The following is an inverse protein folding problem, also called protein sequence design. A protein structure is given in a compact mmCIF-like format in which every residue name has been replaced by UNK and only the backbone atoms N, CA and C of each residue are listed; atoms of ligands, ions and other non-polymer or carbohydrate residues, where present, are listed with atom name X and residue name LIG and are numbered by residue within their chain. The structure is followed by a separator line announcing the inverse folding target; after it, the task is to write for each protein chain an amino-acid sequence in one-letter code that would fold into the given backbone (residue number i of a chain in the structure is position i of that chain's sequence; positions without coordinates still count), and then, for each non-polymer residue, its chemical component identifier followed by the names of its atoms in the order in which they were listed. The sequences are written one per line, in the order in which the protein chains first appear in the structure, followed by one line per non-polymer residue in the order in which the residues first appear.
data_IF_761505419006
#
_entry.id   IF_761505419006
#
_cell.length_a   1.000
_cell.length_b   1.000
_cell.length_c   1.000
_cell.angle_alpha   90.00
_cell.angle_beta   90.00
_cell.angle_gamma   90.00
#
_symmetry.space_group_name_H-M   'P 1'
#
loop_
_entity.id
_entity.type
_entity.pdbx_description
1 polymer ?
#
# COMPACT_ATOMS: atom_id res chain seq x y z
N UNK A 1 -26.63 3.35 -34.58
CA UNK A 1 -26.29 3.78 -33.82
C UNK A 1 -24.89 4.62 -33.63
N UNK A 2 -25.13 6.01 -33.56
CA UNK A 2 -23.69 5.96 -33.47
C UNK A 2 -22.93 5.95 -31.28
N UNK A 3 -22.00 5.87 -31.85
CA UNK A 3 -21.73 5.82 -30.12
C UNK A 3 -21.18 7.25 -29.82
N UNK A 4 -22.00 7.08 -28.58
CA UNK A 4 -22.02 8.70 -27.91
C UNK A 4 -20.61 8.91 -27.06
N UNK A 5 -19.91 9.81 -28.27
CA UNK A 5 -18.55 10.56 -27.35
C UNK A 5 -18.83 11.19 -26.41
N UNK A 6 -19.31 10.56 -25.18
CA UNK A 6 -19.20 11.35 -23.91
C UNK A 6 -17.62 11.71 -23.88
N UNK A 7 -17.52 12.67 -23.85
CA UNK A 7 -16.00 13.22 -24.18
C UNK A 7 -15.51 12.46 -22.28
N UNK A 8 -14.34 12.01 -22.60
CA UNK A 8 -13.51 11.51 -21.43
C UNK A 8 -13.20 12.71 -20.70
N UNK A 9 -14.00 12.57 -19.12
CA UNK A 9 -13.84 14.00 -18.23
C UNK A 9 -12.37 14.05 -18.23
N UNK A 10 -11.84 15.06 -18.00
CA UNK A 10 -10.29 15.43 -18.39
C UNK A 10 -9.81 15.31 -17.02
N UNK A 11 -9.02 14.07 -16.48
CA UNK A 11 -8.23 14.07 -14.96
C UNK A 11 -7.66 15.40 -14.90
N UNK A 12 -8.49 16.19 -13.09
CA UNK A 12 -7.95 16.83 -12.71
C UNK A 12 -6.31 17.25 -12.72
N UNK A 13 -5.64 18.71 -12.83
CA UNK A 13 -3.93 18.68 -12.85
C UNK A 13 -3.66 17.91 -11.51
N UNK A 14 -4.39 18.25 -10.48
CA UNK A 14 -4.09 17.52 -9.33
C UNK A 14 -4.24 15.66 -8.87
N UNK A 15 -5.05 15.18 -10.24
CA UNK A 15 -4.80 13.71 -10.14
C UNK A 15 -3.71 13.51 -11.39
N UNK A 16 -3.32 14.34 -12.31
CA UNK A 16 -2.22 13.73 -13.34
C UNK A 16 -1.02 14.14 -12.40
N UNK A 17 -0.27 15.04 -11.88
CA UNK A 17 0.65 15.17 -11.30
C UNK A 17 0.69 13.83 -9.88
N UNK A 18 -0.25 14.25 -8.98
CA UNK A 18 -0.06 13.02 -8.41
C UNK A 18 0.30 11.65 -8.50
N UNK A 19 -0.52 11.08 -9.60
CA UNK A 19 -0.14 9.59 -10.27
C UNK A 19 1.22 9.74 -10.79
N UNK A 20 1.59 10.65 -11.48
CA UNK A 20 3.28 10.85 -12.09
C UNK A 20 3.87 11.22 -10.90
N UNK A 21 3.60 11.62 -9.82
CA UNK A 21 5.20 11.92 -8.87
C UNK A 21 4.95 10.10 -7.79
N UNK A 22 3.77 9.91 -7.71
CA UNK A 22 3.49 8.75 -7.14
C UNK A 22 4.16 7.53 -8.10
N UNK A 23 4.40 7.01 -9.22
CA UNK A 23 5.08 6.24 -9.90
C UNK A 23 6.34 5.66 -9.15
N UNK A 24 7.22 6.92 -9.50
CA UNK A 24 8.41 7.23 -9.01
C UNK A 24 8.60 6.85 -7.28
N UNK A 25 7.89 7.40 -6.50
CA UNK A 25 7.93 7.69 -5.24
C UNK A 25 7.04 6.19 -4.71
N UNK A 26 6.43 5.72 -4.86
CA UNK A 26 5.87 4.18 -4.52
C UNK A 26 6.97 3.05 -4.82
N UNK A 27 7.24 3.13 -6.15
CA UNK A 27 8.44 2.49 -6.91
C UNK A 27 9.80 2.34 -5.97
N UNK A 28 10.30 3.29 -5.63
CA UNK A 28 11.30 3.51 -4.80
C UNK A 28 10.88 2.99 -3.20
N UNK A 29 9.99 3.59 -2.65
CA UNK A 29 9.68 3.32 -1.45
C UNK A 29 9.58 1.08 -1.55
N UNK A 30 9.60 0.99 -2.89
CA UNK A 30 9.35 -0.92 -2.94
C UNK A 30 10.73 -1.17 -3.45
N UNK A 31 11.29 -0.64 -3.64
CA UNK A 31 12.65 -1.20 -4.03
C UNK A 31 13.97 -0.61 -2.59
N UNK A 32 13.25 0.37 -2.10
CA UNK A 32 13.88 0.13 -0.23
C UNK A 32 13.89 -0.71 -0.04
N UNK A 33 12.11 -1.38 0.64
CA UNK A 33 11.51 -2.12 1.27
C UNK A 33 12.70 -3.73 0.62
N UNK A 34 12.59 -3.73 -0.80
CA UNK A 34 13.58 -5.20 -1.02
C UNK A 34 14.86 -4.90 -0.41
N UNK A 35 15.20 -3.52 -0.54
CA UNK A 35 17.18 -3.22 -0.32
C UNK A 35 16.99 -3.59 1.51
N UNK A 36 16.14 -3.25 2.16
CA UNK A 36 16.04 -3.64 3.90
C UNK A 36 15.43 -5.36 4.09
N UNK A 37 14.78 -6.04 3.42
CA UNK A 37 15.02 -6.75 3.52
C UNK A 37 15.94 -7.74 3.48
N UNK A 38 17.00 -7.39 2.52
CA UNK A 38 17.91 -7.93 2.04
C UNK A 38 19.55 -7.48 2.49
N UNK A 39 19.35 -6.44 3.90
CA UNK A 39 19.94 -5.83 4.44
C UNK A 39 21.15 -5.29 3.67
N UNK A 40 20.95 -4.26 2.77
CA UNK A 40 21.86 -3.52 2.20
C UNK A 40 21.31 -2.00 2.55
N UNK A 41 20.31 -1.53 2.98
CA UNK A 41 20.31 -0.49 3.61
C UNK A 41 18.97 -0.18 5.21
N UNK A 42 19.33 0.48 5.61
CA UNK A 42 19.01 0.62 7.04
C UNK A 42 17.50 0.79 7.31
N UNK A 43 16.86 -0.73 7.62
CA UNK A 43 14.73 -0.74 7.63
C UNK A 43 14.81 0.47 8.38
N UNK A 44 15.34 1.11 9.77
CA UNK A 44 14.74 1.95 10.44
C UNK A 44 14.78 3.37 9.42
N UNK A 45 15.59 3.42 8.72
CA UNK A 45 15.64 4.74 7.96
C UNK A 45 14.49 4.81 6.83
N UNK A 46 14.44 3.25 6.40
CA UNK A 46 12.92 3.40 5.48
C UNK A 46 11.83 3.32 6.32
N UNK A 47 12.06 3.00 7.59
CA UNK A 47 10.36 3.76 8.32
C UNK A 47 10.26 4.82 8.62
N UNK A 48 11.25 5.65 8.57
CA UNK A 48 11.46 7.56 8.87
C UNK A 48 10.85 7.70 7.04
N UNK A 49 11.17 7.24 6.21
CA UNK A 49 10.97 8.14 5.28
C UNK A 49 9.73 7.21 4.73
N UNK A 50 9.10 6.42 5.01
CA UNK A 50 7.68 5.81 4.76
C UNK A 50 6.81 6.59 5.51
N UNK A 51 7.29 6.75 6.75
CA UNK A 51 6.32 7.84 7.37
C UNK A 51 6.19 8.99 6.68
N UNK A 52 7.26 9.74 6.80
CA UNK A 52 7.26 10.78 5.87
C UNK A 52 6.14 11.09 4.21
N UNK A 53 6.83 9.89 3.32
CA UNK A 53 5.78 9.54 2.52
C UNK A 53 4.24 9.82 2.75
N UNK A 54 3.93 8.91 3.63
CA UNK A 54 2.25 8.77 4.16
C UNK A 54 1.49 10.19 4.49
N UNK A 55 2.54 10.74 5.42
CA UNK A 55 2.25 12.18 5.86
C UNK A 55 1.93 13.01 4.80
N UNK A 56 2.45 13.41 4.04
CA UNK A 56 2.45 14.39 3.14
C UNK A 56 1.78 14.01 1.78
N UNK A 57 1.56 12.56 1.47
CA UNK A 57 0.71 11.78 0.71
C UNK A 57 -0.85 11.81 1.11
N UNK A 58 -0.87 11.91 2.63
CA UNK A 58 -2.20 12.56 3.28
C UNK A 58 -2.87 13.87 3.13
N UNK A 59 -1.69 14.42 3.28
CA UNK A 59 -1.90 15.86 3.54
C UNK A 59 -2.30 16.69 1.92
N UNK A 60 -1.63 15.75 0.77
CA UNK A 60 -2.01 15.73 -0.16
C UNK A 60 -3.53 15.91 -0.76
N UNK A 61 -4.20 14.77 -0.09
CA UNK A 61 -5.07 13.66 -0.79
C UNK A 61 -6.26 14.25 0.22
N UNK A 62 -6.32 14.89 1.59
CA UNK A 62 -7.45 15.36 2.06
C UNK A 62 -7.49 16.98 1.41
N UNK A 63 -6.48 17.96 1.26
CA UNK A 63 -6.66 18.82 0.27
C UNK A 63 -7.08 18.97 -1.10
N UNK A 64 -6.71 18.02 -1.62
CA UNK A 64 -7.24 17.89 -3.01
C UNK A 64 -8.11 16.26 -3.11
N UNK A 65 -9.21 15.41 -2.59
CA UNK A 65 -9.55 14.95 -3.07
C UNK A 65 -9.85 14.12 -4.44
N UNK A 66 -9.52 14.68 -5.42
CA UNK A 66 -9.74 15.06 -6.91
C UNK A 66 -8.13 14.31 -7.23
N UNK A 67 -7.34 14.28 -6.40
CA UNK A 67 -5.90 13.52 -6.73
C UNK A 67 -6.46 12.26 -7.08
N UNK A 68 -6.89 11.30 -6.31
CA UNK A 68 -6.74 10.10 -6.67
C UNK A 68 -8.74 9.87 -7.21
N UNK A 69 -8.22 8.66 -8.06
CA UNK A 69 -10.01 8.38 -9.08
C UNK A 69 -10.89 8.29 -8.47
N UNK A 70 -10.39 7.20 -7.24
CA UNK A 70 -12.11 6.47 -6.26
C UNK A 70 -12.40 6.62 -4.59
N UNK A 71 -13.12 6.73 -3.69
CA UNK A 71 -12.53 6.52 -2.94
C UNK A 71 -11.50 6.86 -1.80
N UNK A 72 -11.15 8.14 -2.07
CA UNK A 72 -10.28 9.45 -1.22
C UNK A 72 -10.20 9.53 -0.19
N UNK A 73 -11.58 9.13 0.90
CA UNK A 73 -11.78 8.31 2.15
C UNK A 73 -11.14 7.31 2.67
N UNK A 74 -11.19 6.30 1.34
CA UNK A 74 -10.60 4.87 1.95
C UNK A 74 -8.96 5.07 1.81
N UNK A 75 -8.58 5.84 0.90
CA UNK A 75 -7.09 5.93 1.00
C UNK A 75 -6.32 6.53 2.37
N UNK A 76 -7.22 7.46 2.67
CA UNK A 76 -6.59 8.75 3.69
C UNK A 76 -7.04 7.45 5.31
N UNK A 77 -8.59 6.32 5.14
CA UNK A 77 -8.01 5.51 6.24
C UNK A 77 -7.19 4.70 6.27
N UNK A 78 -6.51 4.20 4.92
CA UNK A 78 -5.30 3.29 5.09
C UNK A 78 -4.06 3.69 5.14
N UNK A 79 -3.49 5.27 5.10
CA UNK A 79 -2.58 6.05 4.98
C UNK A 79 -2.78 6.04 6.95
N UNK A 80 -3.76 6.31 7.59
CA UNK A 80 -3.99 6.30 8.83
C UNK A 80 -3.45 5.52 9.69
N UNK A 81 -3.67 4.05 9.13
CA UNK A 81 -3.88 2.80 9.40
C UNK A 81 -1.97 2.07 9.48
N UNK A 82 -1.34 2.41 8.30
CA UNK A 82 -0.38 2.46 7.69
C UNK A 82 0.99 3.55 8.59
N UNK A 83 0.31 4.55 9.33
CA UNK A 83 0.95 5.29 9.92
C UNK A 83 1.29 4.82 11.33
N UNK A 84 -0.34 3.98 11.31
CA UNK A 84 -0.48 3.66 13.24
C UNK A 84 0.78 3.02 13.29
N UNK A 85 0.61 1.77 12.55
CA UNK A 85 1.03 0.41 11.87
C UNK A 85 2.96 0.68 12.30
N UNK A 86 3.39 1.98 11.69
CA UNK A 86 4.78 2.29 11.35
C UNK A 86 5.29 2.86 12.92
N UNK A 87 3.77 3.30 13.69
CA UNK A 87 4.48 3.97 14.69
C UNK A 87 5.41 2.84 15.80
N UNK A 88 5.28 1.43 15.71
CA UNK A 88 5.59 0.22 16.14
C UNK A 88 7.39 0.28 15.81
N UNK A 89 7.82 0.26 14.40
CA UNK A 89 8.95 -0.21 13.82
C UNK A 89 9.89 1.26 14.24
N UNK A 90 9.11 2.06 14.70
CA UNK A 90 9.55 3.70 14.78
C UNK A 90 9.91 3.44 16.28
N UNK A 91 9.08 3.03 16.99
CA UNK A 91 9.54 3.19 18.61
C UNK A 91 10.52 1.76 19.09
N UNK A 92 10.37 0.98 18.88
CA UNK A 92 11.07 -0.63 18.20
C UNK A 92 11.72 -0.52 17.10
N UNK A 93 13.01 -0.18 17.24
CA UNK A 93 13.80 0.00 15.83
C UNK A 93 14.39 -1.56 15.46
N UNK A 94 14.21 -2.56 16.58
CA UNK A 94 14.63 -4.14 16.43
C UNK A 94 13.42 -4.84 15.56
N UNK A 95 12.53 -4.22 15.17
CA UNK A 95 11.34 -4.69 14.42
C UNK A 95 10.86 -3.59 12.93
N UNK A 96 12.32 -2.70 13.02
CA UNK A 96 12.28 -1.91 11.43
C UNK A 96 12.69 -2.93 10.66
N UNK A 97 12.66 -3.94 10.51
CA UNK A 97 12.52 -5.19 9.12
C UNK A 97 10.95 -5.19 9.15
N UNK A 98 10.25 -5.29 9.72
CA UNK A 98 8.84 -5.18 9.69
C UNK A 98 8.04 -4.37 8.86
N UNK A 99 8.37 -2.97 8.96
CA UNK A 99 8.21 -2.10 7.86
C UNK A 99 8.60 -2.82 6.62
N UNK A 100 9.45 -3.11 6.27
CA UNK A 100 9.63 -3.33 4.85
C UNK A 100 9.21 -4.90 4.59
N UNK A 101 8.74 -5.98 5.42
CA UNK A 101 7.89 -6.94 5.01
C UNK A 101 6.55 -6.50 4.90
N UNK A 102 6.50 -5.46 5.58
CA UNK A 102 4.30 -4.87 5.14
C UNK A 102 4.47 -4.10 3.69
N UNK A 103 5.45 -3.52 3.49
CA UNK A 103 6.24 -2.05 2.80
C UNK A 103 5.88 -2.75 1.24
N UNK A 104 6.53 -4.24 1.16
CA UNK A 104 6.79 -5.27 0.25
C UNK A 104 5.48 -5.36 -0.84
N UNK A 105 4.34 -5.13 -0.38
CA UNK A 105 2.72 -4.86 -1.01
C UNK A 105 2.91 -3.77 -2.05
N UNK A 106 3.64 -2.57 -1.86
CA UNK A 106 4.04 -1.59 -2.86
C UNK A 106 4.17 -1.83 -4.04
N UNK A 107 5.27 -3.28 -4.42
CA UNK A 107 4.93 -3.49 -5.54
C UNK A 107 4.15 -3.83 -6.29
N UNK A 108 2.80 -3.97 -6.04
CA UNK A 108 1.51 -4.47 -6.66
C UNK A 108 1.18 -2.88 -7.01
N UNK A 109 1.12 -2.09 -5.70
CA UNK A 109 0.54 -0.44 -5.78
C UNK A 109 1.38 -0.29 -7.08
N UNK A 110 2.87 0.16 -7.24
CA UNK A 110 4.06 0.20 -8.33
C UNK A 110 3.46 -0.22 -9.80
N UNK A 111 3.26 -1.55 -10.02
CA UNK A 111 2.70 -1.85 -11.02
C UNK A 111 1.55 -1.78 -11.48
N UNK A 112 0.44 -1.25 -10.72
CA UNK A 112 -0.99 -0.66 -10.94
C UNK A 112 -1.18 0.45 -11.38
N UNK A 113 -0.45 1.67 -11.09
CA UNK A 113 -0.08 3.11 -11.23
C UNK A 113 0.58 2.75 -12.56
N UNK A 114 1.41 2.19 -12.78
CA UNK A 114 2.48 2.23 -13.62
C UNK A 114 1.95 1.82 -15.09
N UNK A 115 1.16 0.76 -15.09
CA UNK A 115 -0.06 0.24 -16.28
C UNK A 115 -0.26 1.18 -16.57
N UNK A 116 -1.16 1.97 -15.49
CA UNK A 116 -2.38 2.97 -16.03
C UNK A 116 -1.84 4.64 -16.68
N UNK A 117 -0.49 4.89 -16.80
CA UNK A 117 0.26 5.68 -17.22
C UNK A 117 1.16 4.91 -18.70
N UNK A 118 1.14 4.19 -18.61
CA UNK A 118 1.75 3.42 -20.02
C UNK A 118 0.81 3.03 -21.23
N UNK A 119 0.90 3.28 -22.54
CA UNK A 119 0.02 3.21 -23.55
C UNK A 119 -0.70 1.48 -23.52
N UNK A 120 -1.77 2.05 -23.65
CA UNK A 120 -2.37 0.50 -23.42
C UNK A 120 -2.21 -0.74 -24.79
N UNK A 121 -1.68 -1.59 -24.30
CA UNK A 121 -1.35 -2.99 -25.50
C UNK A 121 0.05 -2.61 -25.75
N UNK A 122 0.72 -1.69 -25.42
CA UNK A 122 2.18 -1.76 -25.47
C UNK A 122 2.75 -2.79 -24.67
N UNK A 123 3.92 -3.29 -25.20
CA UNK A 123 4.98 -4.46 -24.61
C UNK A 123 4.96 -3.97 -22.70
N UNK A 124 5.26 -2.56 -22.63
CA UNK A 124 5.43 -2.51 -21.03
C UNK A 124 4.69 -2.54 -20.55
N UNK A 125 3.63 -1.99 -21.15
CA UNK A 125 2.12 -1.99 -20.79
C UNK A 125 1.79 -3.73 -20.07
N UNK A 126 1.64 -4.20 -20.97
CA UNK A 126 1.35 -6.14 -20.71
C UNK A 126 2.74 -6.39 -19.42
N UNK A 127 3.78 -6.09 -19.69
CA UNK A 127 4.63 -6.24 -18.77
C UNK A 127 4.40 -6.36 -17.67
N UNK A 128 3.95 -4.83 -16.89
CA UNK A 128 3.49 -3.85 -15.91
C UNK A 128 2.19 -4.92 -15.09
N UNK A 129 1.40 -4.86 -16.42
CA UNK A 129 0.23 -5.92 -16.12
C UNK A 129 0.13 -7.38 -15.75
N UNK A 130 1.04 -8.13 -16.32
CA UNK A 130 1.75 -9.25 -15.79
C UNK A 130 2.01 -9.69 -14.09
N UNK A 131 2.82 -8.43 -14.04
CA UNK A 131 3.51 -8.38 -12.99
C UNK A 131 2.49 -7.50 -11.61
N UNK A 132 1.62 -6.62 -12.14
CA UNK A 132 0.47 -6.69 -10.98
C UNK A 132 -0.02 -7.56 -10.43
N UNK A 133 -0.37 -9.06 -11.53
CA UNK A 133 -1.31 -9.96 -11.35
C UNK A 133 -0.32 -10.86 -10.49
N UNK A 134 1.22 -10.82 -11.03
CA UNK A 134 1.77 -12.36 -10.02
C UNK A 134 2.34 -11.54 -8.52
N UNK A 135 2.15 -9.80 -7.86
CA UNK A 135 2.63 -9.69 -7.35
C UNK A 135 1.13 -9.60 -6.36
N UNK A 136 0.12 -10.19 -6.80
CA UNK A 136 -1.02 -9.80 -5.89
C UNK A 136 -1.11 -10.74 -4.49
N UNK A 137 -0.30 -12.19 -4.68
CA UNK A 137 -0.16 -12.98 -3.94
C UNK A 137 0.69 -12.23 -2.60
N UNK A 138 1.03 -11.04 -2.57
CA UNK A 138 1.79 -10.25 -1.51
C UNK A 138 0.53 -10.17 -0.59
N UNK A 139 -0.54 -9.27 -1.86
CA UNK A 139 -2.13 -8.89 -0.78
C UNK A 139 -2.63 -9.82 -0.28
N UNK A 140 -2.69 -11.05 -0.86
CA UNK A 140 -3.71 -12.42 -0.19
C UNK A 140 -3.03 -13.25 0.20
N UNK A 141 -1.90 -13.39 0.23
CA UNK A 141 -1.25 -14.54 1.07
C UNK A 141 -0.52 -13.79 2.15
N UNK A 142 0.55 -12.80 2.21
CA UNK A 142 1.42 -12.69 2.70
C UNK A 142 1.39 -11.52 3.73
N UNK A 143 0.18 -10.63 2.75
CA UNK A 143 -0.45 -9.78 4.40
C UNK A 143 -0.97 -10.40 5.31
N UNK A 144 -2.33 -11.03 4.78
CA UNK A 144 -2.64 -11.90 5.99
C UNK A 144 -1.44 -12.72 6.98
N UNK A 145 -0.51 -13.42 6.48
CA UNK A 145 0.38 -14.36 7.13
C UNK A 145 1.11 -13.29 8.12
N UNK A 146 1.01 -12.03 8.04
CA UNK A 146 1.23 -10.95 8.88
C UNK A 146 0.76 -11.00 9.58
N UNK A 147 -0.53 -10.75 9.84
CA UNK A 147 -1.12 -11.01 11.36
C UNK A 147 -0.88 -11.76 12.10
N UNK A 148 -0.48 -13.38 11.58
CA UNK A 148 -0.08 -14.26 12.35
C UNK A 148 1.54 -13.66 13.05
N UNK A 149 2.37 -13.40 12.21
CA UNK A 149 3.78 -12.98 12.41
C UNK A 149 3.50 -11.46 13.69
N UNK A 150 2.81 -10.83 13.44
CA UNK A 150 2.86 -9.27 14.39
C UNK A 150 2.01 -9.93 15.63
N UNK A 151 1.15 -10.61 15.65
CA UNK A 151 0.66 -11.18 17.29
C UNK A 151 1.92 -11.78 17.96
N UNK A 152 2.60 -12.46 17.25
CA UNK A 152 3.95 -13.15 18.29
C UNK A 152 4.82 -12.49 18.42
N UNK A 153 5.48 -11.24 17.72
CA UNK A 153 6.46 -10.54 17.78
C UNK A 153 6.03 -9.20 18.97
N UNK A 154 4.77 -9.02 18.58
CA UNK A 154 4.34 -7.75 19.66
C UNK A 154 3.15 -8.20 20.65
N UNK A 155 3.31 -9.96 21.10
CA UNK A 155 2.72 -10.17 22.17
C UNK A 155 2.86 -9.75 23.71
N UNK A 156 2.11 -9.60 24.48
CA UNK A 156 2.74 -9.68 25.95
C UNK A 156 3.88 -9.78 26.41
N UNK A 157 3.56 -11.43 26.23
CA UNK A 157 4.68 -12.40 26.50
C UNK A 157 6.07 -12.60 25.60
N UNK A 158 6.02 -11.73 24.75
CA UNK A 158 7.07 -11.94 23.80
C UNK A 158 8.49 -11.54 24.23
N UNK A 159 9.43 -12.62 23.94
CA UNK A 159 10.98 -12.70 24.29
C UNK A 159 11.86 -11.48 23.51
N UNK A 160 11.11 -11.02 22.55
CA UNK A 160 11.73 -9.85 21.68
C UNK A 160 12.79 -9.05 22.45
N UNK A 161 12.07 -8.74 23.60
CA UNK A 161 12.02 -7.84 24.48
C UNK A 161 11.90 -7.64 26.24
N UNK A 162 13.25 -7.45 26.90
CA UNK A 162 12.74 -7.74 28.17
C UNK A 162 11.23 -6.94 28.95
N UNK A 163 10.41 -7.51 29.21
CA UNK A 163 9.78 -7.00 29.88
C UNK A 163 8.01 -7.27 28.83
N UNK A 164 8.14 -7.75 27.83
CA UNK A 164 7.59 -7.93 26.36
C UNK A 164 6.77 -6.26 26.03
N UNK A 165 5.83 -6.29 25.50
CA UNK A 165 5.03 -5.38 25.05
C UNK A 165 3.84 -4.74 25.60
N UNK A 166 3.61 -3.31 25.54
CA UNK A 166 2.28 -3.03 25.99
C UNK A 166 1.02 -4.07 25.59
N UNK A 167 -0.35 -4.30 26.00
CA UNK A 167 -1.35 -4.30 25.04
C UNK A 167 -1.59 -3.31 24.53
N UNK A 168 -1.58 -2.31 24.51
CA UNK A 168 -1.87 -1.15 23.73
C UNK A 168 -1.15 -1.00 22.59
N UNK A 169 -0.11 -1.54 22.85
CA UNK A 169 0.79 -1.72 21.47
C UNK A 169 0.38 -2.73 20.39
N UNK A 170 0.60 -3.90 21.11
CA UNK A 170 -0.34 -5.03 21.19
C UNK A 170 -1.39 -4.41 19.93
N UNK A 171 -2.29 -4.03 20.61
CA UNK A 171 -3.64 -4.09 19.67
C UNK A 171 -3.66 -3.00 19.02
N UNK A 172 -2.68 -1.87 18.66
CA UNK A 172 -2.63 -0.81 17.80
C UNK A 172 -2.11 -1.36 16.26
N UNK A 173 -0.88 -2.23 16.92
CA UNK A 173 -0.41 -3.17 15.66
C UNK A 173 -1.19 -4.25 14.65
N UNK A 174 -1.94 -4.97 15.98
CA UNK A 174 -2.76 -5.91 15.41
C UNK A 174 -4.22 -5.19 14.81
N UNK A 175 -5.18 -4.79 15.30
CA UNK A 175 -5.92 -3.74 14.38
C UNK A 175 -5.45 -3.39 12.66
N UNK A 176 -4.81 -1.97 13.32
CA UNK A 176 -3.72 -2.09 11.95
C UNK A 176 -4.09 -2.85 11.00
N UNK A 177 -2.83 -3.94 11.08
CA UNK A 177 -2.80 -4.80 9.91
C UNK A 177 -3.73 -5.79 9.83
N UNK A 178 -4.91 -5.73 10.70
CA UNK A 178 -5.98 -6.22 10.21
C UNK A 178 -7.04 -6.06 9.10
N UNK A 179 -7.34 -4.47 9.52
CA UNK A 179 -8.07 -3.49 8.94
C UNK A 179 -7.07 -3.48 7.74
N UNK A 180 -6.14 -3.14 7.44
CA UNK A 180 -5.38 -3.17 6.54
C UNK A 180 -5.32 -4.52 5.48
N UNK A 181 -5.58 -5.66 5.87
CA UNK A 181 -6.08 -6.75 4.90
C UNK A 181 -7.55 -6.67 4.88
N UNK A 182 -8.34 -6.41 5.26
CA UNK A 182 -9.75 -6.18 5.19
C UNK A 182 -10.17 -4.98 3.92
N UNK A 183 -9.23 -3.82 4.00
CA UNK A 183 -9.29 -2.74 2.92
C UNK A 183 -8.65 -3.51 0.99
N UNK A 184 -7.39 -4.20 1.35
CA UNK A 184 -7.31 -4.83 0.29
C UNK A 184 -7.97 -5.87 -0.27
N UNK A 185 -9.16 -6.48 0.40
CA UNK A 185 -9.67 -7.06 0.30
C UNK A 185 -10.89 -6.79 -0.56
N UNK A 186 -11.51 -5.52 0.57
CA UNK A 186 -12.50 -4.38 -0.06
C UNK A 186 -12.62 -3.94 -1.32
N UNK A 187 -11.39 -3.58 -1.28
CA UNK A 187 -10.92 -2.28 -2.28
C UNK A 187 -10.89 -3.22 -4.07
N UNK A 188 -9.63 -3.93 -3.45
CA UNK A 188 -8.97 -4.83 -4.82
C UNK A 188 -10.19 -5.73 -5.19
N UNK A 189 -10.41 -7.06 -4.45
CA UNK A 189 -11.09 -7.80 -4.46
C UNK A 189 -12.05 -7.59 -6.06
N UNK A 190 -12.94 -6.65 -5.57
CA UNK A 190 -14.01 -6.31 -6.48
C UNK A 190 -14.11 -5.44 -7.96
N UNK A 191 -12.21 -5.37 -8.01
CA UNK A 191 -11.90 -4.74 -9.37
C UNK A 191 -11.57 -6.05 -9.54
N UNK A 192 -10.95 -6.94 -9.43
CA UNK A 192 -10.65 -8.17 -10.11
C UNK A 192 -11.65 -9.38 -10.42
N UNK A 193 -13.12 -9.06 -9.63
CA UNK A 193 -13.93 -9.75 -9.98
C UNK A 193 -14.83 -9.16 -11.59
N UNK A 194 -14.92 -10.29 -12.42
CA UNK A 194 -15.65 -9.92 -13.97
C UNK A 194 -16.85 -8.86 -13.83
N UNK A 195 -17.14 -7.91 -14.69
CA UNK A 195 -18.20 -7.01 -13.94
C UNK A 195 -19.33 -8.20 -14.51
N UNK A 196 -20.51 -8.36 -14.13
CA UNK A 196 -21.76 -8.97 -14.70
C UNK A 196 -22.23 -8.11 -15.26
N UNK A 197 -22.49 -8.61 -16.95
CA UNK A 197 -22.91 -7.86 -17.79
C UNK A 197 -24.52 -7.88 -17.74
N UNK A 198 -24.88 -6.13 -17.12
CA UNK A 198 -26.41 -5.97 -16.89
C UNK A 198 -27.54 -7.06 -18.29
N UNK A 199 -27.71 -7.83 -18.03
CA UNK A 199 -29.14 -8.52 -19.04
C UNK A 199 -29.86 -6.83 -19.22
N UNK A 200 -30.12 -6.47 -20.17
CA UNK A 200 -30.83 -5.78 -21.20
C UNK A 200 -31.74 -6.33 -21.00
#
# INVERSE_FOLDING_TARGET
MAPTDVPKKERSLSYRLHDALNVPLVGGLAIMCILGLLGLMDAHLITKIFISYIAVDTIWIVLSPSAVPRFAWAIVLHHVLTFLILLHPLRFPEHAIETCRDGIVELNTFFLIARRQLTRGSLLNRACDLMYHLTLSIRFLWQPYLIYHFRIITHMNSTDRPGGYTFREHYMVMVSQVLLCVFNILIVLPGLLPKKKKKA
#
